data_IF_624048015010
#
_entry.id   IF_624048015010
#
_cell.length_a   1.000
_cell.length_b   1.000
_cell.length_c   1.000
_cell.angle_alpha   90.00
_cell.angle_beta   90.00
_cell.angle_gamma   90.00
#
_symmetry.space_group_name_H-M   'P 1'
#
loop_
_entity.id
_entity.type
_entity.pdbx_description
1 polymer ?
#
# COMPACT_ATOMS: atom_id res chain seq x y z
N UNK A 1 25.09 -23.67 -8.04
CA UNK A 1 23.71 -24.03 -7.97
C UNK A 1 23.30 -25.08 -8.95
N UNK A 2 22.62 -25.94 -8.03
CA UNK A 2 22.24 -26.98 -9.34
C UNK A 2 21.09 -26.35 -10.38
N UNK A 3 21.32 -26.69 -11.58
CA UNK A 3 20.05 -26.03 -12.42
C UNK A 3 18.52 -25.90 -11.88
N UNK A 4 18.47 -27.12 -11.47
CA UNK A 4 16.92 -27.82 -10.91
C UNK A 4 16.80 -26.54 -10.06
N UNK A 5 17.93 -26.09 -8.58
CA UNK A 5 17.40 -25.20 -7.68
C UNK A 5 16.81 -23.89 -8.46
N UNK A 6 17.59 -23.00 -9.54
CA UNK A 6 17.59 -21.64 -10.36
C UNK A 6 16.10 -22.31 -11.00
N UNK A 7 15.98 -23.17 -11.66
CA UNK A 7 14.35 -23.40 -12.09
C UNK A 7 13.19 -22.88 -10.90
N UNK A 8 13.56 -23.57 -9.75
CA UNK A 8 12.57 -23.37 -9.62
C UNK A 8 12.05 -22.11 -8.73
N UNK A 9 13.14 -21.42 -8.48
CA UNK A 9 13.55 -19.92 -7.31
C UNK A 9 12.61 -19.22 -9.01
N UNK A 10 12.91 -19.63 -10.29
CA UNK A 10 11.93 -18.85 -11.44
C UNK A 10 11.09 -18.88 -11.46
N UNK A 11 10.09 -20.29 -11.15
CA UNK A 11 9.48 -20.80 -11.43
C UNK A 11 8.47 -20.49 -10.28
N UNK A 12 8.93 -20.32 -8.76
CA UNK A 12 7.86 -19.13 -7.82
C UNK A 12 7.96 -18.11 -8.22
N UNK A 13 8.45 -17.23 -8.50
CA UNK A 13 8.43 -16.16 -8.94
C UNK A 13 7.14 -15.68 -10.19
N UNK A 14 7.34 -16.73 -11.24
CA UNK A 14 6.48 -17.10 -12.46
C UNK A 14 5.15 -17.27 -11.22
N UNK A 15 4.73 -18.01 -10.77
CA UNK A 15 3.77 -18.49 -10.32
C UNK A 15 3.03 -16.84 -9.07
N UNK A 16 3.81 -15.84 -9.08
CA UNK A 16 3.47 -14.82 -8.48
C UNK A 16 2.71 -13.79 -9.23
N UNK A 17 3.39 -14.03 -10.42
CA UNK A 17 2.67 -13.21 -11.64
C UNK A 17 0.81 -13.09 -11.73
N UNK A 18 0.24 -14.02 -11.59
CA UNK A 18 -1.13 -13.84 -11.68
C UNK A 18 -1.77 -12.71 -10.59
N UNK A 19 -1.36 -13.13 -9.55
CA UNK A 19 -1.75 -12.25 -8.26
C UNK A 19 -1.30 -10.80 -8.46
N UNK A 20 -0.27 -10.58 -8.82
CA UNK A 20 0.10 -9.39 -9.46
C UNK A 20 -0.34 -8.46 -10.61
N UNK A 21 -0.63 -9.36 -10.74
CA UNK A 21 -1.59 -8.99 -12.49
C UNK A 21 -2.95 -8.85 -12.18
N UNK A 22 -4.22 -9.64 -11.84
CA UNK A 22 -4.99 -9.37 -11.90
C UNK A 22 -5.72 -8.25 -11.42
N UNK A 23 -5.26 -7.58 -10.34
CA UNK A 23 -5.54 -5.96 -9.79
C UNK A 23 -4.98 -5.09 -10.73
N UNK A 24 -5.76 -4.96 -11.47
CA UNK A 24 -5.60 -4.03 -13.11
C UNK A 24 -6.13 -2.51 -13.11
N UNK A 25 -6.83 -2.08 -11.18
CA UNK A 25 -7.50 -0.93 -11.37
C UNK A 25 -6.55 0.53 -11.13
N UNK A 26 -7.38 1.32 -11.62
CA UNK A 26 -7.03 2.76 -11.13
C UNK A 26 -7.44 2.98 -9.68
N UNK A 27 -6.30 3.03 -8.65
CA UNK A 27 -6.60 3.26 -7.68
C UNK A 27 -7.04 4.31 -6.88
N UNK A 28 -7.58 5.37 -6.21
CA UNK A 28 -7.82 7.05 -6.15
C UNK A 28 -7.12 7.57 -6.08
N UNK A 29 -5.46 7.34 -5.59
CA UNK A 29 -4.66 7.78 -5.24
C UNK A 29 -3.85 7.71 -6.53
N UNK A 30 -3.61 6.63 -7.51
CA UNK A 30 -2.98 6.21 -8.70
C UNK A 30 -2.31 7.51 -9.65
N UNK A 31 -3.32 8.16 -9.37
CA UNK A 31 -2.89 9.96 -10.28
C UNK A 31 -2.01 11.02 -9.56
N UNK A 32 -2.21 10.38 -8.16
CA UNK A 32 -1.16 11.69 -7.26
C UNK A 32 0.27 11.06 -7.24
N UNK A 33 0.26 9.71 -7.26
CA UNK A 33 2.01 9.10 -6.77
C UNK A 33 2.62 9.68 -8.59
N UNK A 34 1.88 9.36 -9.71
CA UNK A 34 2.57 9.59 -10.84
C UNK A 34 2.82 10.96 -11.06
N UNK A 35 2.29 12.18 -10.28
CA UNK A 35 1.92 13.66 -10.66
C UNK A 35 2.92 14.21 -9.66
N UNK A 36 3.00 13.73 -8.43
CA UNK A 36 4.37 14.10 -7.83
C UNK A 36 5.74 13.52 -8.30
N UNK A 37 5.65 12.40 -8.30
CA UNK A 37 7.08 11.45 -9.52
C UNK A 37 7.58 12.33 -10.13
N UNK A 38 6.48 13.01 -11.28
CA UNK A 38 6.51 13.76 -12.20
C UNK A 38 7.15 15.45 -12.03
N UNK A 39 6.33 16.01 -10.89
CA UNK A 39 6.72 16.96 -10.23
C UNK A 39 8.24 17.24 -9.80
N UNK A 40 8.69 16.00 -8.83
CA UNK A 40 9.99 15.93 -8.48
C UNK A 40 11.21 15.61 -9.22
N UNK A 41 11.12 14.68 -10.84
CA UNK A 41 11.52 14.91 -11.83
C UNK A 41 11.85 16.08 -12.29
N UNK A 42 10.45 17.24 -13.17
CA UNK A 42 10.29 18.58 -13.61
C UNK A 42 11.41 19.39 -12.69
N UNK A 43 11.38 19.36 -11.72
CA UNK A 43 11.44 20.42 -10.76
C UNK A 43 12.87 20.20 -10.37
N UNK A 44 13.52 18.84 -10.08
CA UNK A 44 14.71 18.43 -9.45
C UNK A 44 14.73 18.61 -7.98
N UNK A 45 13.10 18.88 -7.04
CA UNK A 45 12.73 19.24 -6.15
C UNK A 45 12.15 17.96 -5.64
N UNK A 46 12.67 17.98 -4.22
CA UNK A 46 11.13 17.42 -3.39
C UNK A 46 10.48 18.49 -2.89
N UNK A 47 8.53 18.36 -2.87
CA UNK A 47 8.46 19.33 -2.60
C UNK A 47 8.12 19.50 -1.31
N UNK A 48 8.22 20.40 -0.64
CA UNK A 48 8.21 20.49 1.30
C UNK A 48 7.06 21.21 1.43
N UNK A 49 6.71 21.72 0.81
CA UNK A 49 4.77 22.57 1.23
C UNK A 49 3.71 22.23 -0.12
N UNK A 50 2.68 22.59 0.66
CA UNK A 50 1.50 22.29 -0.48
C UNK A 50 1.22 23.55 -0.87
N UNK A 51 0.67 23.35 -2.71
CA UNK A 51 0.91 24.67 -3.21
C UNK A 51 -0.52 24.18 -4.04
N UNK A 52 -1.19 22.77 -3.51
CA UNK A 52 -2.13 21.96 -4.87
C UNK A 52 -3.45 22.40 -4.41
N UNK A 53 -4.11 22.55 -2.92
CA UNK A 53 -4.78 22.64 -2.65
C UNK A 53 -4.99 24.07 -1.84
N UNK A 54 -5.93 24.88 -2.19
CA UNK A 54 -6.04 25.93 -1.14
C UNK A 54 -6.59 26.20 0.13
N UNK A 55 -7.30 24.84 0.29
CA UNK A 55 -7.44 24.82 2.05
C UNK A 55 -6.45 24.38 3.17
N UNK A 56 -5.15 23.56 2.08
CA UNK A 56 -3.89 23.54 3.09
C UNK A 56 -2.64 24.48 2.93
N UNK A 57 -2.73 25.65 1.90
CA UNK A 57 -1.74 26.20 0.91
C UNK A 57 -0.84 26.36 1.82
N UNK A 58 0.87 26.05 1.46
CA UNK A 58 1.53 26.93 2.58
C UNK A 58 2.10 25.59 3.18
N UNK A 59 0.72 24.62 3.78
CA UNK A 59 1.40 23.78 5.09
C UNK A 59 2.66 22.73 4.49
N UNK A 60 3.46 22.74 5.82
CA UNK A 60 4.29 21.40 5.90
C UNK A 60 3.98 20.14 4.90
N UNK A 61 4.35 19.48 4.21
CA UNK A 61 3.75 18.42 3.56
C UNK A 61 5.37 17.47 3.70
N UNK A 62 4.95 16.10 4.02
CA UNK A 62 6.39 15.46 4.62
C UNK A 62 5.87 13.50 3.35
N UNK A 63 6.07 14.03 2.20
CA UNK A 63 6.45 12.80 1.55
C UNK A 63 6.80 11.22 1.32
N UNK A 64 6.25 10.84 2.23
CA UNK A 64 7.32 9.32 2.71
C UNK A 64 7.44 8.44 1.43
N UNK A 65 6.70 8.87 -0.14
CA UNK A 65 6.89 7.83 -0.69
C UNK A 65 7.56 8.41 -2.07
N UNK A 66 8.44 9.53 -1.88
CA UNK A 66 8.96 10.54 -3.10
C UNK A 66 9.71 9.94 -3.94
N UNK A 67 10.43 8.61 -3.18
CA UNK A 67 11.63 8.21 -4.04
C UNK A 67 10.50 6.68 -4.78
N UNK A 68 9.53 6.46 -4.73
CA UNK A 68 8.83 5.33 -5.21
C UNK A 68 7.82 5.95 -6.18
N UNK A 69 7.36 7.23 -5.82
CA UNK A 69 6.78 7.83 -6.81
C UNK A 69 7.45 8.56 -8.20
N UNK A 70 8.53 9.21 -7.69
CA UNK A 70 9.90 9.15 -9.25
C UNK A 70 9.68 7.82 -9.66
N UNK A 71 10.29 6.50 -9.15
CA UNK A 71 10.10 5.42 -9.89
C UNK A 71 9.35 4.96 -10.79
N UNK A 72 8.24 4.89 -10.36
CA UNK A 72 6.70 4.81 -10.74
C UNK A 72 6.14 5.64 -11.74
N UNK A 73 6.47 7.13 -12.10
CA UNK A 73 6.61 8.06 -12.71
C UNK A 73 7.62 8.10 -13.92
N UNK A 74 8.50 7.67 -13.87
CA UNK A 74 9.80 7.54 -14.59
C UNK A 74 9.61 5.90 -15.55
N UNK A 75 9.26 5.08 -14.67
CA UNK A 75 8.83 4.01 -15.61
C UNK A 75 7.43 4.30 -16.53
N UNK A 76 6.44 5.12 -15.91
CA UNK A 76 4.81 5.72 -16.82
C UNK A 76 5.73 6.47 -17.89
N UNK A 77 6.43 7.29 -17.66
CA UNK A 77 7.05 8.32 -18.93
C UNK A 77 7.63 7.81 -20.21
N UNK A 78 8.20 6.30 -20.26
CA UNK A 78 8.72 5.33 -21.02
C UNK A 78 8.03 4.29 -21.92
N UNK A 79 7.46 4.13 -20.52
CA UNK A 79 6.21 2.78 -21.42
C UNK A 79 4.85 2.84 -21.09
N UNK A 80 4.26 3.75 -20.29
CA UNK A 80 2.94 4.09 -20.00
C UNK A 80 2.71 3.40 -19.42
N UNK A 81 1.26 2.68 -19.52
CA UNK A 81 0.88 1.84 -18.62
C UNK A 81 1.18 0.38 -18.91
N UNK A 82 1.43 -0.10 -20.03
CA UNK A 82 2.34 -1.46 -20.07
C UNK A 82 3.53 -1.47 -19.28
N UNK A 83 4.28 -0.49 -19.05
CA UNK A 83 5.39 0.07 -18.03
C UNK A 83 5.30 -0.30 -16.75
N UNK A 84 3.83 0.19 -16.30
CA UNK A 84 3.71 0.29 -14.85
C UNK A 84 3.08 -1.02 -14.44
N UNK A 85 2.51 -1.81 -15.54
CA UNK A 85 2.10 -3.16 -15.14
C UNK A 85 3.11 -4.23 -15.28
N UNK A 86 4.09 -4.05 -16.22
CA UNK A 86 5.73 -4.45 -16.31
C UNK A 86 6.34 -4.74 -14.70
N UNK A 87 6.59 -3.25 -14.68
CA UNK A 87 7.43 -2.80 -12.92
C UNK A 87 6.27 -3.47 -11.65
N UNK A 88 5.32 -3.37 -12.10
CA UNK A 88 4.23 -4.02 -11.03
C UNK A 88 4.51 -5.81 -10.67
N UNK A 89 4.48 -6.19 -11.89
CA UNK A 89 4.96 -7.83 -12.37
C UNK A 89 6.22 -8.27 -11.28
N UNK A 90 7.37 -7.26 -12.49
CA UNK A 90 8.47 -7.43 -11.39
C UNK A 90 9.05 -7.56 -9.60
N UNK A 91 8.37 -6.39 -9.35
CA UNK A 91 8.36 -6.02 -7.87
C UNK A 91 7.74 -7.52 -7.10
N UNK A 92 6.44 -7.76 -7.50
CA UNK A 92 5.75 -8.79 -7.56
C UNK A 92 6.48 -10.39 -7.49
N UNK A 93 7.26 -10.86 -8.78
CA UNK A 93 7.95 -11.26 -8.88
C UNK A 93 9.14 -12.05 -7.82
N UNK A 94 10.16 -10.91 -7.86
CA UNK A 94 11.15 -10.59 -6.95
C UNK A 94 10.58 -10.85 -5.04
N UNK A 95 9.30 -10.64 -5.16
CA UNK A 95 8.97 -10.64 -3.57
C UNK A 95 8.45 -11.75 -3.37
N UNK A 96 7.84 -12.42 -4.45
CA UNK A 96 7.28 -14.07 -4.40
C UNK A 96 8.79 -15.31 -4.39
N UNK A 97 10.09 -14.70 -5.17
CA UNK A 97 11.14 -14.90 -5.01
C UNK A 97 11.89 -15.21 -3.36
N UNK A 98 12.02 -14.16 -2.90
CA UNK A 98 12.46 -13.56 -1.55
C UNK A 98 11.41 -14.41 -0.52
N UNK A 99 10.12 -14.32 -0.92
CA UNK A 99 9.60 -15.57 0.29
C UNK A 99 9.44 -17.04 -0.05
N UNK A 100 9.54 -17.66 -1.39
CA UNK A 100 10.06 -18.76 -1.50
C UNK A 100 11.10 -19.11 -0.72
N UNK A 101 12.01 -18.68 -1.20
CA UNK A 101 13.60 -18.60 -0.80
C UNK A 101 13.93 -18.65 0.32
N UNK A 102 13.08 -18.09 1.43
CA UNK A 102 12.82 -18.19 3.04
C UNK A 102 11.95 -19.69 3.53
N UNK A 103 11.19 -20.30 2.63
CA UNK A 103 10.19 -20.76 3.36
C UNK A 103 11.50 -22.25 3.03
N UNK A 104 12.14 -22.15 2.14
CA UNK A 104 13.21 -23.02 1.31
C UNK A 104 13.74 -23.33 2.60
N UNK A 105 14.47 -22.38 3.08
CA UNK A 105 15.57 -22.51 4.89
C UNK A 105 14.73 -23.39 5.44
N UNK A 106 13.53 -23.72 5.50
CA UNK A 106 12.88 -24.74 6.80
C UNK A 106 12.31 -26.52 5.86
N UNK A 107 12.01 -25.91 5.08
CA UNK A 107 11.56 -27.55 4.53
C UNK A 107 11.77 -27.78 3.01
N UNK A 108 12.31 -28.89 2.58
CA UNK A 108 12.30 -29.73 1.25
C UNK A 108 11.45 -30.19 1.07
N UNK A 109 10.01 -30.05 1.25
CA UNK A 109 8.96 -30.76 1.03
C UNK A 109 8.14 -29.71 0.18
N UNK A 110 8.62 -29.61 -1.30
CA UNK A 110 8.47 -28.50 -2.38
C UNK A 110 5.92 -28.60 -2.11
N UNK A 111 6.11 -29.85 -1.93
CA UNK A 111 3.89 -29.54 -2.12
C UNK A 111 3.82 -28.90 -0.72
N UNK A 112 4.55 -28.43 0.22
CA UNK A 112 3.99 -27.90 1.43
C UNK A 112 4.46 -26.42 0.95
N UNK A 113 5.91 -26.45 0.53
CA UNK A 113 6.85 -24.67 0.40
C UNK A 113 5.53 -24.35 -0.58
N UNK A 114 4.76 -24.76 -1.77
CA UNK A 114 4.55 -24.11 -2.40
C UNK A 114 2.89 -23.91 -2.04
N UNK A 115 2.18 -24.68 -1.26
CA UNK A 115 0.89 -24.44 -0.73
C UNK A 115 0.99 -23.40 0.12
N UNK A 116 1.80 -23.38 1.14
CA UNK A 116 1.92 -22.02 2.06
C UNK A 116 2.51 -20.31 1.20
N UNK A 117 3.42 -20.86 0.28
CA UNK A 117 3.79 -20.17 -0.07
C UNK A 117 2.44 -19.22 -1.30
N UNK A 118 1.95 -19.96 -1.97
CA UNK A 118 0.43 -19.84 -3.03
C UNK A 118 -0.54 -18.98 -2.04
N UNK A 119 -1.01 -19.40 -0.55
CA UNK A 119 -1.85 -18.99 0.09
C UNK A 119 -1.15 -17.61 0.57
N UNK A 120 0.18 -17.70 0.54
CA UNK A 120 0.43 -16.36 1.28
C UNK A 120 0.77 -15.38 0.33
N UNK A 121 0.82 -15.63 -1.02
CA UNK A 121 0.57 -14.73 -2.39
C UNK A 121 -0.66 -14.71 -2.35
N UNK A 122 -1.73 -15.14 -2.26
CA UNK A 122 -3.38 -14.77 -2.06
C UNK A 122 -3.83 -13.64 -1.44
N UNK A 123 -3.16 -13.51 -0.79
CA UNK A 123 -3.11 -12.53 0.72
C UNK A 123 -2.69 -11.18 0.18
N UNK A 124 -1.63 -11.55 -0.31
CA UNK A 124 -0.88 -10.53 -1.02
C UNK A 124 -1.26 -9.52 -1.80
N UNK A 125 -1.88 -10.56 -2.89
CA UNK A 125 -2.61 -9.82 -4.10
C UNK A 125 -3.83 -9.11 -3.64
N UNK A 126 -4.62 -8.55 -3.04
CA UNK A 126 -5.37 -7.62 -2.25
C UNK A 126 -4.85 -6.61 -2.03
N UNK A 127 -3.19 -6.05 -1.74
CA UNK A 127 -2.57 -5.48 -1.61
C UNK A 127 -2.27 -4.83 -3.02
N UNK A 128 -2.27 -5.51 -4.11
CA UNK A 128 -1.43 -5.43 -5.20
C UNK A 128 -1.74 -4.14 -6.08
N UNK A 129 -1.83 -3.04 -5.74
CA UNK A 129 -2.47 -2.13 -6.35
C UNK A 129 -1.08 -1.01 -6.63
N UNK A 130 -1.38 -0.27 -7.83
CA UNK A 130 -0.27 0.50 -8.52
C UNK A 130 -0.01 1.77 -7.39
N UNK A 131 0.88 1.32 -6.55
CA UNK A 131 0.86 2.09 -5.69
C UNK A 131 2.79 2.31 -5.03
N UNK A 132 3.10 3.17 -4.09
CA UNK A 132 4.97 2.92 -3.92
C UNK A 132 4.69 1.56 -2.57
N UNK A 133 3.69 1.04 -1.93
CA UNK A 133 3.79 0.22 -0.88
C UNK A 133 3.85 -1.02 -1.70
N UNK A 134 3.78 -1.40 -2.74
CA UNK A 134 4.38 -2.62 -3.59
C UNK A 134 5.71 -3.04 -3.13
N UNK A 135 6.79 -1.71 -2.66
CA UNK A 135 8.11 -2.32 -2.25
C UNK A 135 8.23 -2.43 -1.10
N UNK A 136 7.21 -2.02 0.07
CA UNK A 136 7.40 -2.73 1.20
C UNK A 136 6.87 -3.79 1.18
N UNK A 137 6.45 -4.51 0.58
CA UNK A 137 5.82 -6.44 -0.02
C UNK A 137 7.40 -6.97 -0.40
N UNK A 138 8.27 -6.21 -1.08
CA UNK A 138 9.62 -6.63 -1.48
C UNK A 138 10.66 -6.83 -0.13
N UNK A 139 10.97 -5.42 -0.08
CA UNK A 139 12.11 -5.25 0.96
C UNK A 139 11.77 -5.69 2.25
N UNK A 140 10.02 -6.20 2.87
CA UNK A 140 9.75 -6.78 4.14
C UNK A 140 9.97 -8.34 3.57
N UNK A 141 9.87 -8.94 2.26
CA UNK A 141 10.37 -10.01 2.40
C UNK A 141 11.70 -10.62 1.89
N UNK A 142 12.22 -9.56 1.31
CA UNK A 142 14.19 -8.97 1.60
C UNK A 142 14.24 -9.50 3.05
N UNK A 143 13.81 -8.61 3.68
CA UNK A 143 14.71 -8.42 4.89
C UNK A 143 14.66 -9.81 6.00
N UNK A 144 13.31 -10.14 5.72
CA UNK A 144 12.60 -11.43 6.38
C UNK A 144 13.56 -12.58 6.20
N UNK A 145 14.06 -12.65 4.76
CA UNK A 145 14.87 -13.48 4.52
C UNK A 145 16.51 -13.75 4.85
N UNK A 146 16.91 -12.41 5.02
CA UNK A 146 18.40 -11.68 5.14
C UNK A 146 18.46 -12.28 6.98
N UNK A 147 17.40 -11.99 7.91
CA UNK A 147 17.72 -12.23 8.88
C UNK A 147 17.15 -13.39 8.95
N UNK A 148 16.53 -14.84 8.56
CA UNK A 148 16.49 -16.06 8.32
C UNK A 148 17.50 -16.62 8.04
N UNK A 149 18.46 -16.19 6.89
CA UNK A 149 19.33 -16.60 6.42
C UNK A 149 20.31 -16.53 7.80
N UNK A 150 20.51 -15.21 8.48
CA UNK A 150 21.33 -14.96 9.46
C UNK A 150 21.27 -15.98 10.51
N UNK A 151 20.34 -15.89 11.19
CA UNK A 151 19.71 -17.03 12.05
C UNK A 151 20.09 -18.73 11.71
N UNK A 152 20.43 -19.17 10.45
CA UNK A 152 20.54 -20.28 10.10
C UNK A 152 21.89 -20.43 10.00
N UNK A 153 22.64 -19.46 9.42
CA UNK A 153 24.49 -19.58 9.46
C UNK A 153 25.30 -18.99 9.99
N UNK A 154 24.32 -18.05 10.81
CA UNK A 154 25.11 -17.10 12.03
C UNK A 154 26.72 -16.21 11.85
N UNK A 155 26.00 -16.07 10.05
CA UNK A 155 27.00 -14.71 9.21
C UNK A 155 26.20 -13.40 8.98
N UNK A 156 27.45 -13.02 10.15
CA UNK A 156 26.87 -11.11 10.40
C UNK A 156 26.57 -10.28 9.15
N UNK A 157 27.30 -10.79 7.30
CA UNK A 157 27.26 -10.22 6.69
C UNK A 157 25.90 -10.05 6.40
N UNK A 158 24.58 -10.78 6.61
CA UNK A 158 23.67 -10.57 6.55
C UNK A 158 22.49 -9.62 6.83
N UNK A 159 23.06 -9.19 8.38
CA UNK A 159 23.03 -7.94 8.96
C UNK A 159 23.11 -7.01 8.58
N UNK A 160 24.17 -6.43 7.77
CA UNK A 160 24.44 -5.41 7.79
C UNK A 160 23.88 -5.27 6.30
N UNK A 161 24.19 -6.30 5.11
CA UNK A 161 22.92 -6.02 3.95
C UNK A 161 21.72 -5.59 4.58
N UNK A 162 20.90 -5.52 5.82
CA UNK A 162 19.97 -4.88 6.03
C UNK A 162 20.27 -2.98 6.26
N UNK A 163 20.98 -2.89 6.40
CA UNK A 163 21.27 -1.16 6.41
C UNK A 163 21.12 -0.64 5.16
N UNK A 164 21.55 -1.20 4.09
CA UNK A 164 21.20 -0.21 2.75
C UNK A 164 20.37 -0.70 2.15
N UNK A 165 19.08 -1.81 2.60
CA UNK A 165 17.97 -2.50 2.30
C UNK A 165 16.89 -1.33 3.16
N UNK A 166 17.20 -0.88 4.40
CA UNK A 166 16.46 -0.27 5.30
C UNK A 166 16.61 1.78 4.59
N UNK A 167 18.14 2.13 4.40
CA UNK A 167 18.09 3.51 3.55
C UNK A 167 16.97 3.77 2.73
N UNK A 168 17.22 2.53 1.62
CA UNK A 168 16.70 2.38 0.12
C UNK A 168 14.93 2.17 0.64
N UNK A 169 14.45 1.15 1.63
CA UNK A 169 12.85 1.69 2.40
C UNK A 169 12.29 2.58 2.41
N UNK A 170 13.48 3.24 3.56
CA UNK A 170 12.70 4.58 4.09
C UNK A 170 12.45 5.77 3.19
N UNK A 171 13.70 5.58 1.71
CA UNK A 171 12.76 6.49 0.83
C UNK A 171 11.81 6.00 -0.64
N UNK A 172 11.36 4.55 -0.78
CA UNK A 172 10.71 4.37 -0.62
C UNK A 172 9.19 4.21 -0.67
N UNK A 173 9.04 3.72 0.59
CA UNK A 173 7.71 3.67 1.44
C UNK A 173 7.93 3.70 2.98
N UNK A 174 6.67 4.38 3.73
CA UNK A 174 6.41 4.26 5.34
C UNK A 174 6.52 3.19 5.81
N UNK A 175 6.18 2.07 5.22
CA UNK A 175 6.49 0.67 5.81
C UNK A 175 7.58 0.47 6.17
N UNK A 176 8.75 0.92 6.01
CA UNK A 176 9.96 0.39 6.41
C UNK A 176 9.89 0.15 8.13
N UNK A 177 8.90 1.08 8.65
CA UNK A 177 8.67 1.08 10.19
C UNK A 177 8.38 -0.69 10.61
N UNK A 178 7.75 -1.61 9.99
CA UNK A 178 7.55 -2.12 10.09
C UNK A 178 8.34 -3.55 9.58
N UNK A 179 9.63 -3.41 8.88
CA UNK A 179 11.04 -3.97 9.00
C UNK A 179 11.62 -3.82 10.38
N UNK A 180 11.58 -2.72 10.71
CA UNK A 180 12.61 -2.15 12.09
C UNK A 180 12.19 -3.05 13.04
N UNK A 181 10.16 -3.03 13.13
CA UNK A 181 9.50 -3.59 14.55
C UNK A 181 10.02 -5.53 14.30
N UNK A 182 9.85 -5.63 12.79
CA UNK A 182 10.39 -7.88 12.98
C UNK A 182 11.77 -7.57 12.89
N UNK A 183 12.47 -6.84 12.44
CA UNK A 183 13.54 -7.36 12.91
C UNK A 183 13.68 -7.32 14.35
N UNK A 184 13.64 -5.94 15.00
CA UNK A 184 13.81 -6.43 16.53
C UNK A 184 13.06 -7.41 17.35
N UNK A 185 11.89 -7.51 16.80
CA UNK A 185 11.10 -8.84 17.48
C UNK A 185 12.17 -10.14 17.38
N UNK A 186 12.52 -10.62 15.98
CA UNK A 186 13.58 -11.71 15.63
C UNK A 186 14.85 -11.65 16.15
N UNK A 187 15.43 -10.44 16.71
CA UNK A 187 16.58 -10.61 17.21
C UNK A 187 16.65 -10.28 18.92
N UNK A 188 15.77 -9.54 19.12
CA UNK A 188 15.92 -9.14 20.86
C UNK A 188 15.30 -10.48 21.23
N UNK A 189 14.47 -11.22 20.43
CA UNK A 189 13.46 -12.58 21.20
C UNK A 189 14.70 -13.58 21.43
N UNK A 190 15.73 -13.68 20.81
CA UNK A 190 17.06 -14.72 21.27
C UNK A 190 18.45 -13.83 21.99
N UNK A 191 18.69 -12.61 22.25
CA UNK A 191 19.94 -12.21 22.49
C UNK A 191 19.89 -10.67 22.27
N UNK A 192 19.27 -9.98 22.98
CA UNK A 192 18.77 -8.25 23.75
C UNK A 192 20.25 -7.68 23.32
N UNK A 193 21.21 -7.61 24.54
CA UNK A 193 22.58 -7.34 24.42
C UNK A 193 23.41 -7.37 23.34
N UNK A 194 23.29 -8.51 22.40
CA UNK A 194 24.17 -8.19 21.19
C UNK A 194 24.14 -7.49 20.15
N UNK A 195 22.86 -7.80 19.55
CA UNK A 195 21.90 -6.57 19.25
C UNK A 195 21.74 -5.21 19.08
N UNK A 196 21.42 -4.72 20.16
CA UNK A 196 21.14 -2.87 20.52
C UNK A 196 22.07 -1.96 19.74
N UNK A 197 23.30 -2.24 19.25
CA UNK A 197 24.00 -1.36 18.66
C UNK A 197 23.56 -1.55 17.66
N UNK A 198 23.52 -2.82 16.74
CA UNK A 198 22.82 -2.96 15.34
C UNK A 198 21.40 -2.53 15.25
N UNK A 199 20.80 -3.06 15.86
CA UNK A 199 19.04 -1.86 16.17
C UNK A 199 19.30 -0.33 16.10
N UNK A 200 20.48 0.64 16.89
CA UNK A 200 20.66 1.50 16.93
C UNK A 200 21.04 1.92 16.07
N UNK A 201 22.67 1.41 14.85
CA UNK A 201 22.57 1.57 13.34
C UNK A 201 21.37 2.02 12.11
N UNK A 202 20.53 0.92 12.11
CA UNK A 202 19.30 -0.15 11.80
C UNK A 202 18.67 1.53 11.77
N UNK A 203 17.96 1.65 12.99
CA UNK A 203 17.24 2.82 13.00
C UNK A 203 17.72 4.01 12.84
N UNK A 204 18.67 4.47 12.88
CA UNK A 204 19.32 5.58 12.14
C UNK A 204 20.14 5.81 10.91
N UNK A 205 19.35 4.56 10.30
CA UNK A 205 19.68 4.41 8.82
C UNK A 205 18.52 4.76 8.12
N UNK A 206 17.46 4.66 8.43
CA UNK A 206 15.47 5.30 8.19
C UNK A 206 16.14 6.61 8.04
N UNK A 207 16.79 6.69 9.30
CA UNK A 207 17.16 8.74 8.72
C UNK A 207 17.80 9.24 7.58
N UNK A 208 18.79 8.62 6.62
CA UNK A 208 18.94 9.08 5.51
C UNK A 208 17.89 8.87 4.55
N UNK A 209 17.45 10.14 4.78
CA UNK A 209 15.70 10.44 3.90
C UNK A 209 16.03 11.93 4.03
N UNK A 210 15.64 12.61 2.53
CA UNK A 210 15.21 13.85 2.50
C UNK A 210 15.16 14.86 4.03
N UNK A 211 14.03 13.79 4.65
CA UNK A 211 13.25 14.37 5.63
C UNK A 211 14.15 13.93 7.03
N UNK A 212 14.55 13.49 7.17
CA UNK A 212 14.97 13.24 8.48
C UNK A 212 14.08 12.36 9.77
N UNK A 213 14.02 12.97 10.84
CA UNK A 213 13.42 12.62 11.74
C UNK A 213 12.34 13.31 11.29
N UNK A 214 11.73 14.05 10.67
CA UNK A 214 10.49 14.61 10.12
C UNK A 214 9.72 13.80 10.01
N UNK A 215 10.35 12.44 8.92
CA UNK A 215 9.11 11.68 8.56
C UNK A 215 9.24 10.46 9.51
N UNK A 216 9.35 10.19 10.87
CA UNK A 216 9.45 9.39 11.55
C UNK A 216 8.16 10.81 12.22
N UNK A 217 8.39 11.63 12.15
CA UNK A 217 6.81 12.35 12.97
C UNK A 217 5.62 12.27 12.56
N UNK A 218 5.85 12.50 11.02
CA UNK A 218 4.83 12.31 10.11
C UNK A 218 4.16 11.28 10.20
N UNK A 219 5.30 10.21 10.20
CA UNK A 219 4.70 8.05 10.31
C UNK A 219 3.78 8.27 11.64
N UNK A 220 4.07 8.92 13.03
CA UNK A 220 4.01 8.87 14.10
C UNK A 220 2.44 9.40 13.85
N UNK A 221 1.91 10.59 13.34
CA UNK A 221 0.55 11.29 13.44
C UNK A 221 -0.09 10.53 12.64
N UNK A 222 0.33 10.06 11.33
CA UNK A 222 -0.44 9.36 10.38
C UNK A 222 -1.19 7.83 10.99
N UNK A 223 -0.11 7.40 12.06
CA UNK A 223 -0.49 5.94 12.94
C UNK A 223 -1.49 6.12 13.94
N UNK A 224 -1.67 7.35 14.58
CA UNK A 224 -2.03 7.58 15.68
C UNK A 224 -3.41 8.88 15.59
N UNK A 225 -3.80 8.94 13.90
CA UNK A 225 -4.96 9.87 13.46
C UNK A 225 -6.26 8.72 13.85
N UNK A 226 -6.81 9.36 15.48
CA UNK A 226 -8.73 8.64 14.90
C UNK A 226 -9.22 8.44 13.33
N UNK A 227 -9.19 9.37 12.90
CA UNK A 227 -10.17 9.27 11.75
C UNK A 227 -9.69 8.72 10.40
N UNK A 228 -8.20 8.16 10.70
CA UNK A 228 -8.15 7.73 9.62
C UNK A 228 -8.57 6.01 9.37
N UNK A 229 -8.40 5.46 10.56
CA UNK A 229 -9.38 4.38 10.66
C UNK A 229 -11.15 4.41 10.27
N UNK A 230 -11.69 5.61 10.66
CA UNK A 230 -13.30 5.42 10.30
C UNK A 230 -13.38 6.49 8.27
N UNK A 231 -12.39 6.51 8.31
CA UNK A 231 -13.28 7.39 6.85
C UNK A 231 -12.09 6.77 5.60
N UNK A 232 -11.16 6.12 5.77
CA UNK A 232 -9.54 5.69 4.67
C UNK A 232 -9.93 3.76 4.59
N UNK A 233 -11.10 3.31 3.85
CA UNK A 233 -11.89 1.99 3.75
C UNK A 233 -10.15 0.95 3.93
N UNK A 234 -9.43 1.04 3.72
CA UNK A 234 -8.03 0.35 4.04
C UNK A 234 -7.97 -0.03 5.40
N UNK A 235 -7.98 1.36 6.22
CA UNK A 235 -7.70 1.27 7.50
C UNK A 235 -8.21 0.70 8.52
N UNK A 236 -9.57 0.50 8.20
CA UNK A 236 -10.81 -0.15 8.84
C UNK A 236 -10.55 -1.58 9.33
N UNK A 237 -11.25 -1.80 10.61
CA UNK A 237 -11.30 -3.45 10.80
C UNK A 237 -11.45 -4.08 9.84
N UNK A 238 -10.86 -5.27 10.14
CA UNK A 238 -10.97 -6.36 8.84
C UNK A 238 -12.57 -7.07 9.06
N UNK A 239 -13.24 -7.01 8.19
CA UNK A 239 -14.38 -8.14 8.12
C UNK A 239 -14.35 -8.51 6.88
N UNK A 240 -14.90 -10.13 6.75
CA UNK A 240 -14.92 -11.01 6.15
C UNK A 240 -15.42 -10.58 4.86
N UNK A 241 -16.39 -10.31 5.24
CA UNK A 241 -17.92 -10.14 4.16
C UNK A 241 -17.40 -8.82 2.95
N UNK A 242 -16.22 -8.20 3.30
CA UNK A 242 -16.00 -6.40 2.87
C UNK A 242 -14.98 -7.50 1.51
N UNK A 243 -14.63 -8.85 1.60
CA UNK A 243 -13.87 -8.99 0.81
C UNK A 243 -13.98 -10.79 -0.08
N UNK A 244 -15.86 -10.79 0.26
CA UNK A 244 -16.12 -12.04 -0.51
C UNK A 244 -15.62 -13.60 0.16
N UNK A 245 -15.37 -14.68 -0.78
CA UNK A 245 -14.30 -14.98 -0.52
C UNK A 245 -13.23 -15.73 0.06
N UNK A 246 -12.65 -13.94 -0.37
CA UNK A 246 -10.80 -13.75 0.09
C UNK A 246 -11.34 -13.70 1.93
N UNK A 247 -12.31 -12.79 2.17
CA UNK A 247 -12.25 -12.78 3.76
C UNK A 247 -12.09 -14.78 4.40
N UNK A 248 -12.97 -15.27 3.66
CA UNK A 248 -12.94 -16.54 4.29
C UNK A 248 -11.39 -17.51 4.29
N UNK A 249 -10.62 -17.20 3.39
CA UNK A 249 -9.51 -17.44 3.15
C UNK A 249 -8.57 -16.63 4.39
N UNK A 250 -8.76 -15.29 4.65
CA UNK A 250 -7.84 -14.46 5.41
C UNK A 250 -7.99 -15.18 6.86
N UNK A 251 -9.82 -15.66 6.82
CA UNK A 251 -10.17 -16.11 8.48
C UNK A 251 -9.40 -17.28 8.67
N UNK A 252 -9.05 -18.28 7.35
CA UNK A 252 -8.33 -19.56 7.21
C UNK A 252 -6.87 -19.37 7.89
N UNK A 253 -6.01 -18.11 7.23
CA UNK A 253 -4.69 -18.01 7.59
C UNK A 253 -4.65 -17.19 8.67
N UNK A 254 -5.43 -16.78 9.19
CA UNK A 254 -5.41 -16.07 10.60
C UNK A 254 -5.60 -17.42 11.70
N UNK A 255 -6.22 -18.12 11.39
CA UNK A 255 -6.30 -19.74 12.20
C UNK A 255 -4.76 -20.28 11.82
N UNK A 256 -4.59 -20.61 11.19
CA UNK A 256 -2.98 -21.37 10.63
C UNK A 256 -2.28 -20.48 11.42
N UNK A 257 -2.11 -19.00 11.78
CA UNK A 257 -1.05 -18.15 12.14
C UNK A 257 -1.19 -18.43 13.78
N UNK A 258 -2.17 -18.54 14.01
CA UNK A 258 -2.55 -18.35 15.56
C UNK A 258 -2.17 -20.16 15.64
N UNK A 259 -2.44 -21.07 15.34
CA UNK A 259 -2.07 -22.35 15.32
C UNK A 259 -0.43 -22.32 15.56
N UNK A 260 0.16 -22.22 14.38
CA UNK A 260 1.83 -21.65 13.98
C UNK A 260 2.26 -20.96 15.95
N UNK A 261 1.79 -20.09 16.05
CA UNK A 261 2.18 -19.52 17.12
C UNK A 261 1.85 -19.98 18.76
N UNK A 262 1.34 -20.67 18.62
CA UNK A 262 0.90 -21.80 20.14
C UNK A 262 1.96 -22.54 19.80
N UNK A 263 2.52 -23.27 18.95
CA UNK A 263 3.59 -24.35 18.66
C UNK A 263 4.60 -23.49 18.75
N UNK A 264 5.01 -22.02 18.30
CA UNK A 264 6.06 -21.52 18.36
C UNK A 264 5.68 -21.21 20.14
N UNK A 265 4.89 -21.06 21.07
CA UNK A 265 4.96 -21.12 22.74
C UNK A 265 5.37 -22.23 23.14
N UNK A 266 5.33 -23.22 22.40
CA UNK A 266 4.88 -24.85 23.29
C UNK A 266 6.47 -25.38 22.87
N UNK A 267 6.94 -25.00 22.14
CA UNK A 267 8.66 -25.47 21.78
C UNK A 267 9.53 -23.97 22.09
N UNK A 268 9.02 -22.99 23.26
CA UNK A 268 10.21 -21.99 23.41
C UNK A 268 10.30 -20.81 22.97
N UNK A 269 9.77 -20.88 21.53
CA UNK A 269 10.22 -19.65 20.59
C UNK A 269 9.52 -18.60 20.92
N UNK A 270 9.59 -17.95 21.50
CA UNK A 270 8.68 -16.37 22.29
C UNK A 270 9.02 -15.67 21.02
N UNK A 271 9.76 -15.20 20.70
CA UNK A 271 10.08 -14.21 19.81
C UNK A 271 9.40 -14.76 18.29
N UNK A 272 9.02 -15.66 18.31
CA UNK A 272 8.20 -16.27 16.98
C UNK A 272 6.76 -15.79 17.44
N UNK A 273 5.99 -16.33 18.50
CA UNK A 273 4.90 -16.19 19.15
C UNK A 273 4.39 -14.83 19.31
N UNK A 274 5.43 -13.54 19.40
CA UNK A 274 5.22 -12.21 19.69
C UNK A 274 5.40 -11.96 18.50
N UNK A 275 5.71 -11.94 17.19
CA UNK A 275 6.28 -11.79 15.73
C UNK A 275 4.15 -12.01 14.88
N UNK A 276 3.82 -13.40 15.58
CA UNK A 276 2.52 -13.74 14.63
C UNK A 276 1.83 -13.34 15.23
N UNK A 277 1.80 -13.22 16.35
CA UNK A 277 0.53 -12.32 17.05
C UNK A 277 0.18 -10.80 16.98
N UNK A 278 2.01 -10.26 17.13
CA UNK A 278 1.46 -8.81 17.05
C UNK A 278 1.10 -8.89 15.56
N UNK A 279 1.64 -9.50 14.39
CA UNK A 279 1.21 -9.16 12.98
C UNK A 279 -0.79 -10.15 12.97
N UNK A 280 -1.11 -11.16 13.57
CA UNK A 280 -2.65 -10.95 13.78
C UNK A 280 -3.21 -9.45 14.17
N UNK A 281 -3.27 -8.76 15.31
CA UNK A 281 -3.68 -7.95 16.28
C UNK A 281 -3.31 -7.03 15.35
N UNK A 282 -2.55 -6.77 14.40
CA UNK A 282 -2.35 -5.59 13.27
C UNK A 282 -3.22 -5.09 12.17
N UNK A 283 -3.17 -7.05 11.73
CA UNK A 283 -4.08 -7.53 10.63
C UNK A 283 -5.84 -7.52 10.95
N UNK A 284 -5.92 -7.56 12.26
CA UNK A 284 -7.39 -7.26 13.12
C UNK A 284 -7.90 -6.06 12.81
N UNK A 285 -6.76 -5.24 13.40
CA UNK A 285 -7.30 -3.69 13.65
C UNK A 285 -7.37 -3.20 11.87
N UNK A 286 -6.36 -3.35 10.60
CA UNK A 286 -7.13 -2.36 9.60
C UNK A 286 -6.30 -4.23 8.64
N UNK A 287 -7.38 -4.03 7.50
CA UNK A 287 -7.22 -5.09 6.93
C UNK A 287 -5.70 -5.03 5.96
N UNK A 288 -5.51 -3.60 5.84
CA UNK A 288 -4.07 -2.82 4.74
C UNK A 288 -2.95 -3.99 5.63
N UNK A 289 -2.88 -4.68 6.69
CA UNK A 289 -1.82 -5.05 7.43
C UNK A 289 -2.06 -6.40 6.82
N UNK A 290 -2.76 -7.17 6.49
CA UNK A 290 -2.97 -8.66 6.20
C UNK A 290 -2.21 -8.89 5.22
N UNK A 291 -1.72 -8.88 4.48
CA UNK A 291 -0.76 -8.79 3.42
C UNK A 291 0.71 -8.81 3.87
N UNK A 292 0.69 -8.09 4.90
CA UNK A 292 2.15 -7.90 5.76
C UNK A 292 2.43 -9.15 7.23
N UNK A 293 0.96 -9.78 7.50
CA UNK A 293 0.97 -11.14 8.11
C UNK A 293 1.58 -11.85 7.32
N UNK A 294 0.67 -11.77 6.09
CA UNK A 294 1.10 -13.33 4.92
C UNK A 294 2.68 -13.14 4.90
N UNK A 295 3.19 -12.07 4.70
CA UNK A 295 4.76 -12.02 4.20
C UNK A 295 5.23 -12.57 5.40
N UNK A 296 4.74 -12.22 6.75
CA UNK A 296 5.81 -12.44 8.14
C UNK A 296 5.47 -14.49 8.45
N UNK A 297 4.31 -13.91 8.59
CA UNK A 297 3.87 -15.08 9.78
C UNK A 297 4.40 -16.83 8.57
N UNK A 298 4.68 -16.42 7.56
CA UNK A 298 4.47 -17.67 6.52
C UNK A 298 5.83 -18.34 7.03
N UNK A 299 6.90 -18.16 7.15
CA UNK A 299 7.85 -19.12 7.69
C UNK A 299 7.49 -19.57 9.03
N UNK A 300 7.10 -19.14 9.66
CA UNK A 300 6.77 -19.28 11.18
C UNK A 300 5.21 -20.83 11.13
N UNK A 301 4.70 -20.96 9.64
CA UNK A 301 3.96 -21.67 9.47
C UNK A 301 4.22 -22.79 8.76
N UNK A 302 5.66 -22.52 8.13
CA UNK A 302 6.18 -23.78 7.16
C UNK A 302 6.76 -24.46 8.73
N UNK A 303 7.45 -24.19 9.67
CA UNK A 303 8.49 -24.30 10.59
C UNK A 303 7.36 -25.19 11.50
N UNK A 304 5.54 -25.37 11.78
CA UNK A 304 4.87 -25.95 12.35
C UNK A 304 4.11 -27.18 11.65
N UNK A 305 4.61 -26.92 10.07
CA UNK A 305 3.83 -27.68 9.47
C UNK A 305 5.20 -28.96 9.13
N UNK A 306 6.29 -28.76 8.81
CA UNK A 306 7.29 -29.21 8.72
C UNK A 306 7.23 -30.19 10.34
N UNK A 307 7.28 -30.00 11.09
CA UNK A 307 7.05 -30.58 13.12
C UNK A 307 5.42 -31.55 12.61
N UNK A 308 4.44 -31.29 11.95
CA UNK A 308 3.23 -31.65 12.05
C UNK A 308 3.01 -33.17 10.83
N UNK A 309 3.50 -34.57 11.27
CA UNK A 309 3.18 -35.43 10.57
C UNK A 309 2.08 -36.10 9.86
N UNK A 310 0.92 -35.13 9.85
CA UNK A 310 -0.80 -35.36 9.63
C UNK A 310 -0.98 -34.99 8.29
N UNK A 311 -1.13 -35.63 7.36
CA UNK A 311 -1.88 -35.79 6.29
C UNK A 311 -2.88 -35.07 6.01
N UNK A 312 -4.23 -35.28 7.18
CA UNK A 312 -5.18 -34.00 6.55
C UNK A 312 -4.85 -32.97 6.50
N UNK A 313 -4.21 -32.55 7.72
CA UNK A 313 -4.15 -31.02 7.76
C UNK A 313 -3.26 -30.46 6.43
N UNK A 314 -2.02 -31.10 5.96
CA UNK A 314 -1.17 -30.75 4.71
C UNK A 314 -2.65 -31.25 3.32
N UNK A 315 -2.99 -31.70 3.85
CA UNK A 315 -4.33 -31.98 2.61
C UNK A 315 -4.89 -30.97 2.21
N UNK A 316 -5.55 -30.29 3.92
CA UNK A 316 -6.75 -29.07 3.80
C UNK A 316 -5.64 -27.68 2.96
N UNK A 317 -4.53 -27.60 3.37
CA UNK A 317 -3.11 -26.82 2.94
C UNK A 317 -3.53 -26.33 1.54
N UNK A 318 -3.27 -27.69 1.45
CA UNK A 318 -3.36 -28.13 -0.53
C UNK A 318 -4.44 -27.34 -1.23
N UNK A 319 -5.75 -27.82 -0.60
CA UNK A 319 -7.48 -27.27 -1.06
C UNK A 319 -8.05 -26.21 -0.80
N UNK A 320 -6.85 -25.48 0.03
CA UNK A 320 -7.30 -24.01 0.15
C UNK A 320 -5.79 -22.72 -0.46
N UNK A 321 -5.37 -23.69 -1.08
CA UNK A 321 -4.06 -22.50 -1.88
C UNK A 321 -4.42 -22.86 -3.39
N UNK A 322 -4.49 -23.65 -3.75
CA UNK A 322 -4.40 -23.94 -4.99
C UNK A 322 -5.66 -23.68 -5.56
N UNK A 323 -7.20 -23.34 -5.67
CA UNK A 323 -8.32 -23.06 -5.88
C UNK A 323 -8.07 -21.36 -6.06
N UNK A 324 -7.63 -20.94 -5.24
CA UNK A 324 -7.49 -19.72 -5.14
C UNK A 324 -6.43 -19.24 -6.36
N UNK A 325 -5.40 -20.01 -6.43
CA UNK A 325 -4.02 -19.59 -7.44
C UNK A 325 -5.02 -19.85 -8.65
N UNK A 326 -5.54 -21.28 -9.29
CA UNK A 326 -6.21 -21.04 -10.38
C UNK A 326 -7.70 -20.37 -10.65
N UNK A 327 -8.20 -20.10 -9.82
CA UNK A 327 -9.38 -18.71 -9.87
C UNK A 327 -8.45 -17.48 -10.18
N UNK A 328 -7.57 -17.10 -9.74
CA UNK A 328 -6.96 -15.71 -10.07
C UNK A 328 -6.26 -16.07 -11.29
N UNK A 329 -5.60 -17.07 -11.58
CA UNK A 329 -5.32 -17.74 -12.56
C UNK A 329 -6.02 -16.71 -14.12
N UNK A 330 -7.48 -18.12 -13.74
CA UNK A 330 -8.57 -17.76 -14.92
C UNK A 330 -8.86 -16.65 -14.99
N UNK A 331 -9.12 -15.58 -13.93
CA UNK A 331 -9.69 -14.24 -14.17
C UNK A 331 -8.46 -13.61 -14.53
N UNK A 332 -7.22 -13.88 -14.13
CA UNK A 332 -5.99 -12.99 -15.29
C UNK A 332 -6.34 -13.23 -16.40
N UNK A 333 -6.64 -14.44 -17.14
CA UNK A 333 -6.50 -14.91 -18.49
C UNK A 333 -8.28 -14.39 -19.09
N UNK A 334 -8.86 -14.35 -18.26
CA UNK A 334 -9.95 -14.01 -18.81
C UNK A 334 -9.80 -12.19 -19.08
N UNK A 335 -9.09 -11.58 -18.56
CA UNK A 335 -8.98 -9.91 -18.93
C UNK A 335 -8.19 -9.80 -18.89
N UNK A 336 -6.95 -10.55 -20.29
CA UNK A 336 -5.39 -9.95 -20.30
C UNK A 336 -4.78 -9.05 -21.13
N UNK A 337 -5.48 -7.64 -21.02
CA UNK A 337 -5.58 -6.80 -21.74
C UNK A 337 -4.22 -6.33 -20.65
N UNK A 338 -3.09 -5.54 -21.42
CA UNK A 338 -2.28 -4.46 -20.70
C UNK A 338 -2.52 -2.79 -20.54
N UNK A 339 -3.46 -2.97 -20.26
CA UNK A 339 -4.51 -1.63 -19.86
C UNK A 339 -4.66 -1.63 -18.52
N UNK A 340 -4.57 -0.66 -17.90
CA UNK A 340 -4.62 -0.04 -16.31
C UNK A 340 -6.36 0.46 -16.61
N UNK A 341 -7.10 0.01 -15.90
CA UNK A 341 -8.83 0.40 -15.97
C UNK A 341 -9.03 1.64 -15.08
N UNK A 342 -9.53 2.36 -15.33
CA UNK A 342 -10.03 3.73 -14.54
C UNK A 342 -11.73 3.26 -14.06
N UNK A 343 -12.34 2.77 -14.75
CA UNK A 343 -13.77 2.36 -14.33
C UNK A 343 -14.76 3.98 -14.68
N UNK A 344 -15.94 3.67 -13.83
CA UNK A 344 -16.63 4.83 -13.51
C UNK A 344 -15.99 5.74 -12.38
N UNK A 345 -15.06 5.44 -12.08
CA UNK A 345 -14.25 6.20 -10.84
C UNK A 345 -13.90 7.66 -10.57
N UNK A 346 -13.34 7.96 -11.86
CA UNK A 346 -13.26 9.76 -12.02
C UNK A 346 -14.28 10.51 -12.24
N UNK A 347 -13.68 11.87 -12.56
CA UNK A 347 -14.89 12.37 -12.98
C UNK A 347 -14.18 13.06 -14.11
N UNK A 348 -14.16 12.53 -15.08
CA UNK A 348 -12.79 12.55 -16.59
C UNK A 348 -14.16 13.55 -17.50
N UNK A 349 -15.39 13.36 -17.21
CA UNK A 349 -16.20 14.59 -18.75
C UNK A 349 -15.88 15.57 -18.05
N UNK A 350 -16.41 15.73 -16.46
CA UNK A 350 -16.41 17.49 -16.21
C UNK A 350 -14.89 17.82 -16.19
N UNK A 351 -13.54 16.77 -15.92
CA UNK A 351 -12.71 17.56 -15.94
C UNK A 351 -11.97 17.81 -17.52
N UNK A 352 -12.86 17.36 -18.21
CA UNK A 352 -12.82 17.84 -19.84
C UNK A 352 -13.26 19.04 -19.96
N UNK A 353 -14.39 18.75 -19.76
CA UNK A 353 -15.29 20.70 -19.38
C UNK A 353 -14.78 21.63 -18.92
N UNK A 354 -14.13 21.58 -17.83
CA UNK A 354 -13.23 22.37 -17.23
C UNK A 354 -12.11 23.20 -18.18
N UNK A 355 -11.30 22.23 -18.52
CA UNK A 355 -10.26 22.30 -19.81
C UNK A 355 -10.80 23.12 -21.06
N UNK A 356 -12.15 22.71 -21.40
CA UNK A 356 -12.41 23.18 -23.26
C UNK A 356 -12.71 24.07 -22.71
N UNK A 357 -13.28 24.94 -21.28
CA UNK A 357 -13.84 25.78 -20.94
C UNK A 357 -12.92 27.25 -20.47
N UNK A 358 -11.75 26.76 -20.10
CA UNK A 358 -10.70 27.59 -19.64
C UNK A 358 -10.72 27.52 -17.93
N UNK A 359 -11.66 26.86 -17.36
CA UNK A 359 -12.35 27.50 -16.34
C UNK A 359 -11.19 27.07 -14.70
N UNK A 360 -10.80 28.59 -14.64
CA UNK A 360 -9.37 28.25 -12.96
C UNK A 360 -10.20 29.20 -12.02
N UNK A 361 -9.82 28.54 -10.57
CA UNK A 361 -10.14 28.88 -9.39
C UNK A 361 -9.90 27.91 -8.54
N UNK A 362 -10.88 27.81 -7.36
CA UNK A 362 -10.44 27.02 -6.18
C UNK A 362 -11.95 26.35 -6.36
N UNK A 363 -11.82 25.04 -6.31
CA UNK A 363 -12.56 23.63 -6.44
C UNK A 363 -13.17 22.96 -5.49
N UNK A 364 -13.87 22.97 -4.83
CA UNK A 364 -14.41 21.81 -3.69
C UNK A 364 -14.98 20.31 -4.46
N UNK A 365 -14.12 19.47 -4.40
CA UNK A 365 -13.92 17.63 -4.84
C UNK A 365 -14.34 17.14 -4.04
N UNK A 366 -14.98 15.47 -4.37
CA UNK A 366 -15.01 14.84 -3.63
C UNK A 366 -13.23 14.47 -3.39
N UNK A 367 -13.13 13.95 -2.08
CA UNK A 367 -11.71 13.60 -1.06
C UNK A 367 -11.08 12.46 -2.86
N UNK A 368 -11.63 11.28 -3.08
CA UNK A 368 -11.22 9.92 -4.05
C UNK A 368 -10.84 10.78 -5.47
N UNK A 369 -11.64 12.01 -6.22
CA UNK A 369 -11.12 12.81 -7.16
C UNK A 369 -9.85 13.66 -7.04
N UNK A 370 -10.11 13.90 -5.90
CA UNK A 370 -8.85 15.25 -5.84
C UNK A 370 -7.56 15.09 -6.52
N UNK A 371 -6.55 14.06 -6.39
CA UNK A 371 -5.40 13.55 -6.94
C UNK A 371 -5.32 13.89 -8.11
N UNK A 372 -6.73 12.94 -8.83
CA UNK A 372 -7.05 12.98 -10.55
C UNK A 372 -7.45 14.73 -10.70
N UNK A 373 -8.13 15.26 -10.50
CA UNK A 373 -8.72 17.06 -10.72
C UNK A 373 -6.69 17.26 -10.63
N UNK A 374 -5.99 17.08 -9.33
CA UNK A 374 -4.60 18.05 -9.62
C UNK A 374 -3.65 17.33 -10.76
N UNK A 375 -3.68 16.18 -11.21
CA UNK A 375 -2.71 15.67 -12.58
C UNK A 375 -3.27 16.50 -13.62
N UNK A 376 -4.76 16.62 -13.61
CA UNK A 376 -5.01 16.90 -14.80
C UNK A 376 -5.09 18.81 -15.18
N UNK A 377 -5.77 19.50 -13.83
CA UNK A 377 -5.64 20.92 -13.55
C UNK A 377 -5.22 21.76 -12.66
N UNK A 378 -3.71 21.02 -12.06
CA UNK A 378 -2.67 21.58 -11.04
C UNK A 378 -2.40 23.14 -11.82
N UNK A 379 -2.50 23.37 -12.78
CA UNK A 379 -2.12 24.77 -13.70
C UNK A 379 -3.22 25.68 -13.34
N UNK A 380 -4.33 25.82 -13.54
CA UNK A 380 -5.14 26.34 -13.31
C UNK A 380 -6.53 26.26 -12.37
N UNK A 381 -6.79 25.00 -11.74
CA UNK A 381 -7.21 24.89 -10.35
C UNK A 381 -6.66 24.61 -9.12
N UNK A 382 -7.00 24.67 -7.96
CA UNK A 382 -6.67 24.07 -6.84
C UNK A 382 -7.71 23.32 -6.12
N UNK A 383 -7.30 22.19 -5.72
CA UNK A 383 -8.52 21.32 -4.98
C UNK A 383 -8.88 21.91 -3.19
N UNK A 384 -9.92 21.25 -3.04
CA UNK A 384 -10.37 21.54 -1.35
C UNK A 384 -9.60 20.36 -0.76
N UNK A 385 -9.68 19.17 -1.21
CA UNK A 385 -8.73 18.02 -0.55
C UNK A 385 -8.06 16.90 -1.38
N UNK A 386 -7.62 15.49 -1.60
CA UNK A 386 -6.88 15.06 -1.56
C UNK A 386 -6.23 13.42 -0.94
N UNK A 387 -5.80 12.82 -1.24
CA UNK A 387 -5.56 11.29 -0.88
C UNK A 387 -4.15 11.79 0.19
N UNK A 388 -3.48 12.77 0.12
CA UNK A 388 -2.54 12.94 0.90
C UNK A 388 -2.79 13.26 2.30
N UNK A 389 -4.62 13.10 2.40
CA UNK A 389 -4.65 12.94 4.02
C UNK A 389 -4.21 13.59 4.99
N UNK A 390 -4.07 13.31 6.21
CA UNK A 390 -3.23 13.33 7.41
C UNK A 390 -1.94 14.34 7.06
N UNK A 391 -1.14 13.58 5.96
CA UNK A 391 0.03 14.38 5.63
C UNK A 391 -0.29 15.62 5.35
N UNK A 392 -0.66 16.48 4.93
CA UNK A 392 -1.29 17.64 4.79
C UNK A 392 -2.62 18.30 5.69
N UNK A 393 -3.39 17.58 5.28
CA UNK A 393 -4.62 17.92 5.81
C UNK A 393 -5.04 17.75 7.78
N UNK A 394 -5.21 19.19 8.03
CA UNK A 394 -5.29 19.00 10.23
C UNK A 394 -6.36 18.18 10.14
N UNK A 395 -6.54 17.86 11.27
CA UNK A 395 -7.54 16.52 11.77
C UNK A 395 -9.15 17.41 11.80
N UNK A 396 -8.71 18.54 12.12
CA UNK A 396 -10.14 19.63 12.09
C UNK A 396 -10.57 19.64 11.14
N UNK A 397 -9.88 20.30 10.15
CA UNK A 397 -10.33 20.19 8.38
C UNK A 397 -11.02 18.86 8.11
N UNK A 398 -10.25 17.91 8.00
CA UNK A 398 -10.91 16.43 7.98
C UNK A 398 -11.95 16.00 8.29
N UNK A 399 -12.40 16.37 9.83
CA UNK A 399 -13.87 16.13 10.86
C UNK A 399 -14.85 16.87 9.55
N UNK A 400 -14.68 18.29 10.32
CA UNK A 400 -15.38 19.42 8.91
C UNK A 400 -16.02 18.27 7.90
N UNK A 401 -14.93 18.03 6.78
CA UNK A 401 -15.39 18.12 5.94
C UNK A 401 -16.11 16.67 5.21
N UNK A 402 -15.19 15.39 6.21
CA UNK A 402 -16.69 13.86 6.23
C UNK A 402 -17.70 14.13 6.82
N UNK A 403 -17.30 14.86 8.40
CA UNK A 403 -18.66 14.83 9.15
C UNK A 403 -19.78 15.74 8.35
N UNK A 404 -19.77 16.61 8.23
CA UNK A 404 -20.34 18.01 7.96
C UNK A 404 -20.85 18.15 6.53
N UNK A 405 -19.56 17.98 5.56
CA UNK A 405 -19.63 18.18 4.11
C UNK A 405 -19.83 19.81 4.19
N UNK A 406 -18.66 20.65 5.03
CA UNK A 406 -18.50 21.85 5.06
C UNK A 406 -18.10 22.37 3.55
N UNK A 407 -18.29 23.17 3.02
CA UNK A 407 -17.90 23.78 1.84
C UNK A 407 -17.21 25.02 2.45
N UNK A 408 -15.72 24.74 2.29
CA UNK A 408 -14.54 25.56 2.77
C UNK A 408 -15.19 27.35 1.94
N UNK A 409 -14.55 28.29 2.88
CA UNK A 409 -14.79 29.93 2.36
C UNK A 409 -13.37 30.07 0.83
N UNK A 410 -13.63 30.38 0.25
CA UNK A 410 -13.23 31.16 -1.59
C UNK A 410 -13.45 29.85 -2.13
N UNK A 411 -14.11 28.86 -2.19
CA UNK A 411 -14.64 28.03 -2.85
C UNK A 411 -15.40 28.80 -4.11
N UNK A 412 -14.58 28.81 -5.60
CA UNK A 412 -15.65 28.93 -6.79
C UNK A 412 -16.22 27.82 -7.45
N UNK A 413 -15.96 26.84 -7.66
CA UNK A 413 -16.68 25.61 -7.79
C UNK A 413 -17.07 24.71 -7.03
N UNK A 414 -17.98 23.96 -7.32
CA UNK A 414 -18.11 22.10 -6.58
C UNK A 414 -17.96 21.78 -7.40
N UNK A 415 -17.21 20.66 -7.71
CA UNK A 415 -17.23 19.18 -8.44
C UNK A 415 -17.56 17.87 -7.61
N UNK A 416 -18.62 17.42 -7.61
CA UNK A 416 -19.22 16.56 -6.47
C UNK A 416 -19.96 15.50 -7.24
N UNK A 417 -19.85 14.55 -6.93
CA UNK A 417 -21.11 13.13 -7.78
C UNK A 417 -22.20 13.70 -7.52
N UNK A 418 -23.64 13.54 -8.70
CA UNK A 418 -24.97 13.75 -8.41
C UNK A 418 -25.87 13.43 -7.64
N UNK A 419 -25.60 12.81 -6.72
CA UNK A 419 -26.23 12.16 -5.49
C UNK A 419 -25.97 12.86 -3.93
N UNK A 420 -24.99 13.78 -4.24
CA UNK A 420 -24.73 14.66 -3.28
C UNK A 420 -25.76 15.71 -3.46
N UNK A 421 -26.25 16.17 -2.04
CA UNK A 421 -27.48 17.38 -1.87
C UNK A 421 -26.27 18.65 -1.94
N UNK A 422 -26.62 19.57 -2.82
CA UNK A 422 -26.46 21.07 -2.68
C UNK A 422 -27.25 21.65 -2.62
N UNK A 423 -26.97 23.46 -1.94
CA UNK A 423 -28.07 24.37 -1.54
C UNK A 423 -27.95 24.91 -3.10
N UNK A 424 -29.03 24.53 -3.41
CA UNK A 424 -29.58 25.23 -5.05
C UNK A 424 -29.84 27.02 -4.98
N UNK A 425 -29.98 27.19 -3.51
CA UNK A 425 -29.84 29.01 -3.77
C UNK A 425 -28.73 29.33 -3.85
N UNK A 426 -27.25 29.07 -3.62
CA UNK A 426 -26.17 29.66 -3.86
C UNK A 426 -25.42 28.97 -4.81
N UNK A 427 -25.78 28.09 -5.38
CA UNK A 427 -24.90 26.95 -6.25
C UNK A 427 -25.93 26.80 -7.86
N UNK A 428 -25.30 26.99 -9.16
CA UNK A 428 -26.05 26.57 -9.64
C UNK A 428 -25.48 25.77 -11.33
N UNK A 429 -25.93 25.28 -11.37
CA UNK A 429 -25.14 23.60 -12.31
C UNK A 429 -24.82 24.36 -13.96
N UNK A 430 -23.17 24.08 -13.85
CA UNK A 430 -23.05 24.49 -14.99
C UNK A 430 -22.33 22.65 -15.72
N UNK A 431 -22.28 21.85 -15.02
CA UNK A 431 -22.16 21.00 -16.41
C UNK A 431 -22.86 19.41 -15.33
N UNK A 432 -22.84 18.82 -15.84
CA UNK A 432 -23.92 17.01 -15.52
C UNK A 432 -23.62 16.34 -16.37
N UNK A 433 -23.29 14.89 -16.20
CA UNK A 433 -23.22 13.68 -16.46
C UNK A 433 -23.43 12.57 -15.55
N UNK A 434 -23.35 11.27 -16.43
CA UNK A 434 -23.45 10.25 -15.16
C UNK A 434 -22.86 9.70 -14.08
N UNK A 435 -21.81 10.91 -13.94
CA UNK A 435 -20.64 10.43 -12.71
C UNK A 435 -20.50 11.77 -11.99
N UNK A 436 -20.58 12.47 -12.34
CA UNK A 436 -19.96 14.17 -11.84
C UNK A 436 -20.80 15.14 -12.09
N UNK A 437 -21.22 16.45 -11.11
CA UNK A 437 -21.98 17.38 -11.30
C UNK A 437 -20.79 18.68 -11.06
N UNK A 438 -21.08 19.81 -12.24
CA UNK A 438 -20.05 21.04 -11.41
C UNK A 438 -21.36 21.68 -11.44
N UNK A 439 -20.94 22.30 -9.91
CA UNK A 439 -22.12 23.60 -9.87
C UNK A 439 -20.79 24.67 -9.87
N UNK A 440 -21.46 25.92 -10.21
CA UNK A 440 -20.66 27.48 -10.48
C UNK A 440 -21.50 28.29 -9.02
N UNK A 441 -20.77 29.62 -8.51
CA UNK A 441 -21.22 29.99 -7.16
C UNK A 441 -22.89 30.91 -8.17
N UNK A 442 -23.82 31.53 -7.71
CA UNK A 442 -24.31 32.41 -8.19
C UNK A 442 -23.99 33.91 -7.80
N UNK A 443 -23.09 34.45 -8.39
CA UNK A 443 -23.12 36.17 -8.20
C UNK A 443 -24.18 36.59 -7.63
N UNK A 444 -23.91 37.35 -6.14
CA UNK A 444 -24.92 37.91 -5.69
C UNK A 444 -25.56 38.96 -6.60
N UNK A 445 -26.58 39.54 -6.76
CA UNK A 445 -26.98 40.37 -7.63
C UNK A 445 -26.71 41.46 -7.10
N UNK A 446 -26.82 41.91 -5.71
CA UNK A 446 -26.33 43.05 -5.12
C UNK A 446 -25.22 43.47 -4.57
N UNK A 447 -24.16 42.87 -5.62
CA UNK A 447 -22.75 43.75 -5.71
C UNK A 447 -22.76 44.02 -7.51
N UNK A 448 -23.57 44.25 -8.37
CA UNK A 448 -23.12 44.72 -9.51
C UNK A 448 -23.78 46.43 -9.49
N UNK A 449 -24.37 46.66 -8.50
CA UNK A 449 -24.91 47.87 -8.42
C UNK A 449 -24.30 48.96 -7.27
N UNK A 450 -23.09 48.58 -7.16
CA UNK A 450 -21.88 49.79 -6.47
C UNK A 450 -20.82 50.03 -6.98
#
# INVERSE_FOLDING_TARGET
MNNNRIAMFILAGLLTVPFFFYNKWQDVDYWGHLFFGRKTLETRRIQRTDIYSYTALGREWTNHEWLGEVAFYSVYNRAAEKGLIFFKLLIGFVTGIFLFATLMLYSKNYKIVFSIYLLAMSLVYAGASFRPHLFTYLLLSACLFLVHLYIKNKNELFLWCLIPVMILWANLHGGFVAGIILIAVLLFGERFKRYYYFMIVLILSSLITPYGVKLWKALFVALTNPLTSQYITEWMPFNPDDFSWLGYVYLFYIVLCAVSALSCLRYGRYACFIAVLSGIIFALKSARHIPLLAIIASPFIMIYFEKLKNKHIASALIFSAYPQFFLIVFLSLSNPSARIEAGNKFPSGAVNFIKENKISGNIFNEFNWGEYVIWHLNESCKVAIDGRYDTVYPVEYLGNYFEKGEIPPNTDYLLVKPVRKIDEKLWKVSYKDDNAVIYSRKLDETKKNR
#
